data_IF_439879944542
#
_entry.id   IF_439879944542
#
_cell.length_a   1.000
_cell.length_b   1.000
_cell.length_c   1.000
_cell.angle_alpha   90.00
_cell.angle_beta   90.00
_cell.angle_gamma   90.00
#
_symmetry.space_group_name_H-M   'P 1'
#
loop_
_entity.id
_entity.type
_entity.pdbx_description
1 polymer ?
#
# COMPACT_ATOMS: atom_id res chain seq x y z
N UNK A 1 -1.95 -10.91 16.74
CA UNK A 1 -1.57 -10.38 15.48
C UNK A 1 -2.22 -11.60 13.94
N UNK A 2 -2.58 -10.90 13.13
CA UNK A 2 -3.21 -12.40 12.20
C UNK A 2 -2.24 -13.62 11.96
N UNK A 3 -2.16 -14.19 11.22
CA UNK A 3 -1.84 -15.90 11.39
C UNK A 3 -1.93 -15.70 9.32
N UNK A 4 -1.15 -15.70 8.71
CA UNK A 4 -0.91 -15.62 7.15
C UNK A 4 -0.17 -16.46 6.69
N UNK A 5 -1.12 -17.36 5.50
CA UNK A 5 -1.96 -16.79 4.78
C UNK A 5 -3.30 -17.40 5.76
N UNK A 6 -3.53 -18.22 6.57
CA UNK A 6 -4.90 -18.65 6.91
C UNK A 6 -6.00 -17.49 7.32
N UNK A 7 -5.56 -16.27 8.07
CA UNK A 7 -6.41 -14.98 8.31
C UNK A 7 -6.84 -14.32 7.21
N UNK A 8 -5.99 -14.77 6.12
CA UNK A 8 -6.62 -13.84 4.90
C UNK A 8 -8.17 -13.80 4.86
N UNK A 9 -9.14 -14.32 5.01
CA UNK A 9 -10.49 -13.89 5.37
C UNK A 9 -10.87 -13.57 5.85
N UNK A 10 -10.29 -13.23 7.24
CA UNK A 10 -10.88 -12.75 8.24
C UNK A 10 -10.12 -11.17 7.80
N UNK A 11 -9.38 -11.14 7.15
CA UNK A 11 -9.10 -8.89 7.21
C UNK A 11 -9.56 -9.03 5.26
N UNK A 12 -10.35 -9.86 4.85
CA UNK A 12 -10.66 -9.43 3.75
C UNK A 12 -12.32 -9.05 4.31
N UNK A 13 -12.82 -9.92 5.29
CA UNK A 13 -13.98 -9.67 5.76
C UNK A 13 -13.87 -8.05 6.33
N UNK A 14 -13.46 -7.81 7.40
CA UNK A 14 -13.50 -6.68 7.91
C UNK A 14 -13.14 -5.49 6.87
N UNK A 15 -12.38 -5.32 6.20
CA UNK A 15 -12.65 -4.53 4.84
C UNK A 15 -13.48 -4.14 4.18
N UNK A 16 -14.19 -5.56 3.55
CA UNK A 16 -15.66 -5.31 3.11
C UNK A 16 -16.75 -4.68 3.91
N UNK A 17 -16.34 -4.97 5.02
CA UNK A 17 -16.92 -3.92 5.59
C UNK A 17 -17.25 -2.79 5.72
N UNK A 18 -16.21 -2.23 6.22
CA UNK A 18 -15.61 -0.79 6.05
C UNK A 18 -15.96 -0.02 4.61
N UNK A 19 -15.56 -0.98 3.53
CA UNK A 19 -15.73 -0.63 1.95
C UNK A 19 -17.47 -0.50 1.97
N UNK A 20 -18.37 -1.41 2.47
CA UNK A 20 -19.93 -1.25 2.15
C UNK A 20 -20.44 -0.50 2.81
N UNK A 21 -20.31 0.50 3.56
CA UNK A 21 -20.44 1.80 4.17
C UNK A 21 -20.97 3.02 2.99
N UNK A 22 -22.07 3.70 3.42
CA UNK A 22 -22.14 4.70 2.34
C UNK A 22 -21.37 5.29 2.26
N UNK A 23 -21.04 5.86 1.56
CA UNK A 23 -20.49 7.26 1.24
C UNK A 23 -21.29 8.50 1.79
N UNK A 24 -20.88 9.46 2.21
CA UNK A 24 -22.38 10.56 2.50
C UNK A 24 -21.66 11.72 1.40
N UNK A 25 -22.85 12.28 0.84
CA UNK A 25 -22.63 13.60 -0.02
C UNK A 25 -21.08 14.02 -0.20
N UNK A 26 -20.92 15.18 -0.81
CA UNK A 26 -19.62 15.94 -0.46
C UNK A 26 -19.64 16.65 0.71
N UNK A 27 -20.95 16.91 0.77
CA UNK A 27 -21.16 18.64 1.65
C UNK A 27 -21.39 17.88 3.11
N UNK A 28 -21.60 16.65 3.21
CA UNK A 28 -22.00 15.80 4.33
C UNK A 28 -21.08 15.15 5.20
N UNK A 29 -19.64 15.27 4.37
CA UNK A 29 -18.32 14.04 4.55
C UNK A 29 -18.09 14.65 5.89
N UNK A 30 -16.98 14.15 6.78
CA UNK A 30 -16.44 14.23 7.69
C UNK A 30 -15.06 15.13 7.04
N UNK A 31 -14.14 15.83 7.59
CA UNK A 31 -12.93 16.31 6.99
C UNK A 31 -11.72 15.30 7.14
N UNK A 32 -12.46 14.10 6.37
CA UNK A 32 -10.98 13.34 5.81
C UNK A 32 -10.96 13.98 4.44
N UNK A 33 -9.71 13.53 4.21
CA UNK A 33 -9.37 13.61 2.33
C UNK A 33 -10.02 12.97 1.69
N UNK A 34 -10.50 13.72 0.65
CA UNK A 34 -11.35 12.92 -0.75
C UNK A 34 -10.31 13.01 -1.94
N UNK A 35 -10.36 11.85 -2.01
CA UNK A 35 -9.32 11.53 -3.71
C UNK A 35 -10.42 10.96 -4.48
N UNK A 36 -11.64 11.41 -4.94
CA UNK A 36 -12.83 11.09 -5.67
C UNK A 36 -11.79 10.33 -7.11
N UNK A 37 -11.00 11.05 -7.56
CA UNK A 37 -9.62 10.60 -8.61
C UNK A 37 -8.15 9.88 -7.57
N UNK A 38 -8.71 8.40 -7.15
CA UNK A 38 -7.81 7.50 -6.22
C UNK A 38 -6.53 7.40 -6.79
N UNK A 39 -6.35 7.91 -7.75
CA UNK A 39 -5.24 7.62 -8.74
C UNK A 39 -4.42 8.73 -9.05
N UNK A 40 -5.19 9.57 -9.46
CA UNK A 40 -5.12 11.16 -9.37
C UNK A 40 -3.89 11.72 -7.78
N UNK A 41 -4.66 11.26 -6.61
CA UNK A 41 -4.42 11.83 -5.34
C UNK A 41 -3.07 11.23 -4.90
N UNK A 42 -3.13 9.49 -5.19
CA UNK A 42 -1.92 8.58 -5.02
C UNK A 42 -0.77 8.70 -5.60
N UNK A 43 -1.01 9.58 -6.88
CA UNK A 43 0.02 9.92 -7.64
C UNK A 43 0.59 11.10 -7.46
N UNK A 44 -0.04 12.27 -6.58
CA UNK A 44 0.33 13.47 -6.55
C UNK A 44 1.33 12.97 -5.24
N UNK A 45 0.50 12.20 -4.16
CA UNK A 45 1.59 11.84 -3.13
C UNK A 45 3.43 11.02 -3.58
N UNK A 46 2.87 10.14 -4.59
CA UNK A 46 4.21 9.56 -5.08
C UNK A 46 5.55 11.09 -5.82
N UNK A 47 4.63 11.32 -6.10
CA UNK A 47 5.42 12.49 -7.36
C UNK A 47 6.17 13.30 -6.31
N UNK A 48 5.62 13.66 -5.06
CA UNK A 48 6.37 14.27 -3.86
C UNK A 48 7.48 13.82 -3.10
N UNK A 49 7.39 12.54 -3.13
CA UNK A 49 8.39 11.01 -2.93
C UNK A 49 9.33 11.21 -3.96
N UNK A 50 8.79 10.77 -4.48
CA UNK A 50 9.81 10.05 -5.80
C UNK A 50 10.81 11.27 -6.62
N UNK A 51 10.83 12.51 -5.76
CA UNK A 51 11.81 13.96 -5.45
C UNK A 51 13.17 13.65 -5.12
N UNK A 52 12.94 12.77 -4.01
CA UNK A 52 13.63 11.62 -3.05
C UNK A 52 14.68 10.91 -4.08
N UNK A 53 14.71 10.17 -4.99
CA UNK A 53 15.08 9.22 -5.58
C UNK A 53 16.42 9.70 -6.36
N UNK A 54 16.12 10.85 -7.00
CA UNK A 54 17.74 11.66 -7.39
C UNK A 54 19.08 11.62 -6.33
N UNK A 55 18.36 11.58 -5.08
CA UNK A 55 19.31 11.30 -3.91
C UNK A 55 19.46 10.44 -2.70
N UNK A 56 18.74 9.58 -3.43
CA UNK A 56 18.49 8.02 -2.42
C UNK A 56 19.62 7.40 -2.59
N UNK A 57 20.88 7.43 -3.21
CA UNK A 57 22.10 6.96 -3.41
C UNK A 57 21.44 5.13 -3.42
N UNK A 58 20.30 5.08 -4.33
CA UNK A 58 20.21 3.69 -5.30
C UNK A 58 20.98 3.40 -5.65
N UNK A 59 20.71 1.79 -5.95
CA UNK A 59 21.22 0.65 -6.89
C UNK A 59 20.68 1.24 -8.14
N UNK A 60 21.49 1.47 -9.57
CA UNK A 60 21.17 1.61 -10.52
C UNK A 60 19.86 0.88 -11.09
N UNK A 61 20.10 -0.01 -10.85
CA UNK A 61 18.78 -1.16 -11.12
C UNK A 61 17.82 -1.24 -10.38
N UNK A 62 17.83 -1.03 -9.12
CA UNK A 62 16.69 -0.71 -8.36
C UNK A 62 15.95 0.56 -8.64
N UNK A 63 16.85 1.94 -8.97
CA UNK A 63 16.45 3.21 -9.42
C UNK A 63 15.50 2.73 -11.10
N UNK A 64 16.22 1.91 -11.61
CA UNK A 64 15.34 1.89 -13.16
C UNK A 64 14.17 1.21 -13.13
N UNK A 65 13.93 0.14 -12.11
CA UNK A 65 12.46 -0.37 -11.73
C UNK A 65 11.66 0.41 -11.44
N UNK A 66 12.05 1.24 -10.29
CA UNK A 66 11.20 2.46 -9.64
C UNK A 66 11.07 3.36 -10.90
N UNK A 67 11.73 3.97 -11.52
CA UNK A 67 11.33 4.45 -12.76
C UNK A 67 10.35 4.28 -13.84
N UNK A 68 10.45 2.78 -14.29
CA UNK A 68 9.73 2.10 -14.89
C UNK A 68 7.88 2.21 -14.40
N UNK A 69 7.75 2.24 -13.16
CA UNK A 69 6.71 2.16 -12.88
C UNK A 69 5.81 3.77 -12.46
N UNK A 70 7.01 4.57 -12.37
CA UNK A 70 6.69 6.15 -12.24
C UNK A 70 6.05 6.51 -13.28
N UNK A 71 7.05 5.92 -14.72
CA UNK A 71 6.63 6.01 -16.20
C UNK A 71 4.85 5.55 -16.22
N UNK A 72 4.75 4.21 -15.89
CA UNK A 72 3.58 3.48 -16.41
C UNK A 72 2.33 4.44 -15.57
N UNK A 73 2.99 4.76 -14.01
CA UNK A 73 1.79 5.98 -12.86
C UNK A 73 1.36 6.53 -14.10
N UNK A 74 2.19 7.19 -14.24
CA UNK A 74 1.94 8.59 -15.45
C UNK A 74 1.06 8.77 -16.50
N UNK A 75 1.63 7.47 -16.91
CA UNK A 75 0.63 7.70 -18.23
C UNK A 75 -0.70 7.12 -17.80
N UNK A 76 -1.09 6.17 -16.90
CA UNK A 76 -2.23 5.51 -16.05
C UNK A 76 -3.01 6.50 -15.96
N UNK A 77 -2.62 7.62 -14.79
CA UNK A 77 -2.98 7.86 -14.28
C UNK A 77 -3.73 8.98 -15.87
N UNK A 78 -2.80 9.50 -16.73
CA UNK A 78 -3.27 10.41 -17.83
C UNK A 78 -4.32 9.65 -18.85
N UNK A 79 -4.59 8.24 -18.99
CA UNK A 79 -6.00 7.64 -19.00
C UNK A 79 -6.67 7.52 -18.59
N UNK A 80 -6.71 7.39 -17.70
CA UNK A 80 -7.72 7.45 -16.81
C UNK A 80 -8.30 8.61 -16.10
N UNK A 81 -8.07 9.83 -16.20
CA UNK A 81 -8.43 10.86 -15.98
C UNK A 81 -9.77 11.32 -16.51
N UNK A 82 -10.53 11.66 -15.43
CA UNK A 82 -11.92 11.73 -15.39
C UNK A 82 -12.68 11.02 -15.80
N UNK A 83 -12.46 9.21 -15.82
CA UNK A 83 -12.81 7.96 -14.96
C UNK A 83 -13.58 7.88 -14.78
N UNK A 84 -15.13 7.72 -14.04
CA UNK A 84 -15.69 7.11 -12.64
C UNK A 84 -14.97 6.02 -11.76
N UNK A 85 -14.27 6.97 -10.91
CA UNK A 85 -13.45 5.71 -9.89
C UNK A 85 -14.50 5.04 -8.48
N UNK A 86 -14.74 3.80 -8.11
CA UNK A 86 -14.93 3.09 -7.23
C UNK A 86 -14.34 4.32 -6.06
N UNK A 87 -15.26 4.99 -5.18
CA UNK A 87 -14.71 5.86 -4.21
C UNK A 87 -15.74 5.47 -2.99
N UNK A 88 -14.77 4.83 -1.71
CA UNK A 88 -15.14 4.06 -0.81
C UNK A 88 -14.46 4.98 0.19
N UNK A 89 -14.90 4.87 1.90
CA UNK A 89 -13.92 4.90 3.11
C UNK A 89 -12.84 4.13 2.80
N UNK A 90 -11.98 4.37 2.76
CA UNK A 90 -10.32 3.28 2.96
C UNK A 90 -9.76 3.92 4.16
N UNK A 91 -8.78 2.98 4.78
CA UNK A 91 -8.05 3.13 5.35
C UNK A 91 -6.58 3.71 5.52
N UNK A 92 -6.21 3.15 4.55
CA UNK A 92 -4.67 3.50 3.73
C UNK A 92 -3.14 2.64 4.40
N UNK A 93 -3.48 2.61 5.44
CA UNK A 93 -2.47 1.86 5.90
C UNK A 93 -3.09 0.63 6.64
N UNK A 94 -3.49 -0.17 5.76
CA UNK A 94 -4.09 -2.19 6.29
C UNK A 94 -2.84 -2.93 5.92
N UNK A 95 -1.57 -2.84 6.89
CA UNK A 95 -0.49 -3.70 7.23
C UNK A 95 -1.21 -4.63 7.66
N UNK A 96 -1.13 -5.75 7.78
CA UNK A 96 -1.37 -6.91 8.51
C UNK A 96 -0.71 -6.41 10.06
N UNK A 97 -0.33 -6.06 10.49
CA UNK A 97 0.40 -5.57 12.19
C UNK A 97 -0.92 -4.41 12.48
N UNK A 98 -1.67 -4.23 11.58
CA UNK A 98 -3.05 -3.26 11.90
C UNK A 98 -4.49 -3.73 11.95
N UNK A 99 -3.56 -5.52 12.34
CA UNK A 99 -5.41 -6.15 12.48
C UNK A 99 -5.09 -7.05 13.85
N UNK A 100 -6.28 -6.83 14.14
CA UNK A 100 -5.95 -8.04 15.59
C UNK A 100 -7.55 -9.21 15.19
N UNK A 101 -6.68 -10.21 15.92
CA UNK A 101 -7.87 -11.44 15.41
C UNK A 101 -8.28 -12.12 16.86
N UNK A 102 -9.76 -11.47 16.89
CA UNK A 102 -10.45 -11.87 18.25
C UNK A 102 -10.42 -13.27 18.48
N UNK A 103 -11.20 -13.77 19.75
CA UNK A 103 -11.06 -15.33 20.06
C UNK A 103 -12.10 -16.18 19.37
N UNK A 104 -12.78 -15.39 18.39
CA UNK A 104 -13.93 -15.68 17.42
C UNK A 104 -13.30 -15.83 15.89
N UNK A 105 -12.26 -15.61 15.79
CA UNK A 105 -11.68 -15.43 14.49
C UNK A 105 -11.82 -14.33 13.68
N UNK A 106 -12.71 -13.23 14.03
CA UNK A 106 -13.22 -12.01 13.58
C UNK A 106 -11.52 -11.27 13.36
N UNK A 107 -11.05 -10.33 12.27
CA UNK A 107 -10.29 -9.44 12.29
C UNK A 107 -10.73 -7.77 12.77
N UNK A 108 -10.30 -7.07 13.74
CA UNK A 108 -10.26 -6.26 14.03
C UNK A 108 -9.80 -4.80 13.80
N UNK A 109 -9.69 -4.27 13.04
CA UNK A 109 -9.09 -3.27 12.46
C UNK A 109 -8.22 -2.02 13.58
N UNK A 110 -7.56 -2.15 13.20
CA UNK A 110 -6.69 -0.57 14.05
C UNK A 110 -6.18 0.30 13.60
N UNK A 111 -5.60 1.67 14.14
CA UNK A 111 -4.85 2.67 13.93
C UNK A 111 -5.89 2.81 12.50
N UNK A 112 -6.95 3.71 12.77
CA UNK A 112 -7.59 4.66 11.46
C UNK A 112 -7.25 6.25 11.12
N UNK A 113 -5.96 6.42 11.62
CA UNK A 113 -5.81 7.62 11.76
C UNK A 113 -5.88 8.49 10.20
N UNK A 114 -5.06 7.48 9.08
CA UNK A 114 -4.77 7.85 7.60
C UNK A 114 -6.13 7.32 6.96
N UNK A 115 -7.21 7.24 7.68
CA UNK A 115 -8.64 6.90 6.57
C UNK A 115 -8.92 8.59 5.79
N UNK A 116 -9.32 8.17 4.92
CA UNK A 116 -9.69 8.93 4.04
C UNK A 116 -10.92 8.11 2.81
N UNK A 117 -11.44 9.28 1.65
CA UNK A 117 -12.06 8.55 0.85
C UNK A 117 -11.14 8.39 -0.50
N UNK A 118 -11.51 7.17 -1.18
CA UNK A 118 -10.52 6.38 -2.16
C UNK A 118 -10.95 5.17 -2.73
N UNK A 119 -9.81 4.57 -2.77
CA UNK A 119 -10.00 3.85 -3.98
C UNK A 119 -9.85 2.40 -2.98
N UNK A 120 -11.21 1.27 -2.67
CA UNK A 120 -10.58 0.27 -1.57
C UNK A 120 -9.58 -0.77 -2.15
N UNK A 121 -9.02 -0.49 -3.65
CA UNK A 121 -7.90 -1.03 -4.02
C UNK A 121 -6.54 -1.07 -3.55
N UNK A 122 -6.43 0.25 -2.97
CA UNK A 122 -5.19 0.34 -2.17
C UNK A 122 -5.64 -0.55 -0.88
N UNK A 123 -6.50 -0.21 -0.06
CA UNK A 123 -6.08 -1.21 1.49
C UNK A 123 -6.47 -2.06 1.03
N UNK A 124 -6.72 -2.83 -0.06
CA UNK A 124 -6.53 -4.59 -0.24
C UNK A 124 -5.15 -4.51 -0.88
N UNK A 125 -4.35 -3.98 -2.02
CA UNK A 125 -3.69 -4.26 -2.03
C UNK A 125 -2.15 -4.03 -1.07
N UNK A 126 -2.53 -2.87 0.00
CA UNK A 126 -1.41 -2.98 1.09
C UNK A 126 -1.48 -3.99 1.74
N UNK A 127 -3.09 -4.41 2.63
CA UNK A 127 -3.18 -5.33 3.13
C UNK A 127 -1.87 -6.76 2.62
N UNK A 128 -1.61 -6.77 1.66
CA UNK A 128 -0.90 -7.99 1.07
C UNK A 128 -0.38 -7.80 0.12
N UNK A 129 0.71 -6.90 -0.08
CA UNK A 129 1.79 -6.22 -0.29
C UNK A 129 3.26 -6.59 0.07
N UNK A 130 3.64 -7.49 -0.62
CA UNK A 130 5.25 -8.11 0.16
C UNK A 130 5.56 -6.96 1.14
N UNK A 131 6.44 -5.69 0.95
CA UNK A 131 6.25 -4.89 1.89
C UNK A 131 5.69 -4.60 3.31
N UNK A 132 3.91 -5.03 2.87
CA UNK A 132 3.45 -4.73 4.07
C UNK A 132 3.13 -5.74 4.99
N UNK A 133 2.86 -7.35 4.15
CA UNK A 133 3.25 -8.50 5.03
C UNK A 133 4.40 -9.18 5.59
N UNK A 134 5.40 -8.37 5.29
CA UNK A 134 6.88 -8.44 5.64
C UNK A 134 7.75 -7.67 6.60
N UNK A 135 6.94 -6.85 6.59
CA UNK A 135 6.65 -5.61 7.66
C UNK A 135 6.94 -5.98 8.94
N UNK A 136 6.11 -6.25 9.67
CA UNK A 136 5.98 -6.94 10.87
C UNK A 136 6.51 -8.19 10.97
N UNK A 137 7.69 -8.14 12.35
CA UNK A 137 7.91 -9.72 12.46
C UNK A 137 6.98 -11.06 12.91
N UNK A 138 5.86 -10.40 13.25
CA UNK A 138 4.29 -11.15 13.88
C UNK A 138 3.66 -11.54 13.02
N UNK A 139 3.57 -10.72 11.95
CA UNK A 139 2.73 -11.14 11.01
C UNK A 139 3.69 -11.95 9.34
N UNK A 140 4.71 -11.93 9.62
CA UNK A 140 5.51 -12.52 8.19
C UNK A 140 4.90 -13.39 7.40
N UNK A 141 4.62 -12.61 6.50
CA UNK A 141 4.36 -13.63 5.07
C UNK A 141 4.68 -13.45 3.89
N UNK A 142 5.53 -14.58 3.34
CA UNK A 142 5.25 -14.62 1.53
C UNK A 142 4.39 -14.79 0.98
N UNK A 143 3.31 -14.17 0.48
CA UNK A 143 1.96 -14.19 -0.09
C UNK A 143 2.28 -15.08 -2.18
N UNK A 144 1.75 -15.71 -2.29
CA UNK A 144 2.28 -15.96 -3.67
C UNK A 144 1.08 -15.53 -4.64
N UNK A 145 1.43 -15.51 -5.78
CA UNK A 145 0.20 -14.66 -6.74
C UNK A 145 -1.16 -15.87 -6.20
N UNK A 146 -1.62 -17.13 -6.71
CA UNK A 146 -2.47 -17.72 -6.28
C UNK A 146 -3.29 -17.30 -5.08
N UNK A 147 -2.34 -17.29 -3.69
CA UNK A 147 -3.02 -16.90 -2.52
C UNK A 147 -3.83 -15.28 -2.42
N UNK A 148 -3.12 -14.25 -3.45
CA UNK A 148 -3.35 -13.36 -3.56
C UNK A 148 -4.84 -13.16 -4.14
N UNK A 149 -5.15 -14.23 -5.75
CA UNK A 149 -6.15 -14.02 -6.14
C UNK A 149 -7.30 -14.98 -5.29
N UNK A 150 -6.70 -16.02 -4.19
CA UNK A 150 -8.18 -16.16 -3.29
C UNK A 150 -8.48 -15.49 -2.79
N UNK A 151 -7.76 -14.16 -1.99
CA UNK A 151 -7.83 -13.37 -1.09
C UNK A 151 -8.68 -12.15 -1.92
N UNK A 152 -8.16 -11.60 -3.29
CA UNK A 152 -9.27 -10.56 -4.21
C UNK A 152 -10.50 -11.24 -4.14
N UNK A 153 -10.80 -12.42 -4.35
CA UNK A 153 -11.78 -13.16 -5.14
C UNK A 153 -13.23 -13.23 -3.63
N UNK A 154 -12.23 -13.66 -2.54
CA UNK A 154 -13.29 -13.79 -1.20
C UNK A 154 -13.65 -12.47 -0.99
N UNK A 155 -13.11 -10.89 -0.89
CA UNK A 155 -13.41 -9.91 -1.13
C UNK A 155 -14.08 -9.33 -1.55
N UNK A 156 -14.05 -10.20 -3.19
CA UNK A 156 -15.13 -9.60 -4.11
C UNK A 156 -16.67 -10.00 -4.18
N UNK A 157 -16.43 -11.13 -3.88
CA UNK A 157 -18.00 -11.98 -3.40
C UNK A 157 -18.64 -11.68 -2.06
N UNK A 158 -17.70 -10.94 -1.14
CA UNK A 158 -18.31 -10.97 0.05
C UNK A 158 -18.84 -9.61 0.15
N UNK A 159 -18.35 -8.02 -0.70
CA UNK A 159 -18.52 -6.53 -1.52
C UNK A 159 -20.24 -6.46 -2.00
N UNK A 160 -20.74 -7.87 -2.47
CA UNK A 160 -21.50 -8.14 -3.78
C UNK A 160 -21.29 -7.46 -4.96
N UNK A 161 -22.55 -8.08 -5.85
CA UNK A 161 -21.96 -8.10 -7.26
C UNK A 161 -21.63 -6.75 -8.30
N UNK A 162 -22.59 -5.62 -7.21
CA UNK A 162 -22.47 -4.47 -7.94
C UNK A 162 -21.04 -3.84 -7.49
N UNK A 163 -20.47 -3.60 -6.06
CA UNK A 163 -19.14 -3.08 -6.19
C UNK A 163 -18.75 -3.45 -6.38
N UNK A 164 -18.16 -4.70 -6.82
CA UNK A 164 -17.62 -6.27 -7.27
C UNK A 164 -16.94 -5.76 -8.59
N UNK A 165 -17.90 -5.86 -9.39
CA UNK A 165 -18.00 -5.26 -10.68
C UNK A 165 -16.92 -3.68 -10.92
N UNK A 166 -17.48 -3.08 -10.24
CA UNK A 166 -16.87 -1.28 -9.96
C UNK A 166 -15.41 -1.60 -9.53
N UNK A 167 -15.32 -2.43 -8.88
CA UNK A 167 -13.75 -2.50 -8.01
C UNK A 167 -12.90 -3.01 -8.98
N UNK A 168 -13.13 -4.46 -9.42
CA UNK A 168 -12.25 -5.42 -10.12
C UNK A 168 -11.87 -4.81 -11.04
N UNK A 169 -12.20 -3.80 -12.19
CA UNK A 169 -10.93 -3.23 -12.74
C UNK A 169 -9.48 -2.59 -12.91
N UNK A 170 -10.07 -2.31 -11.39
CA UNK A 170 -9.05 -1.20 -10.42
C UNK A 170 -7.89 -1.80 -10.14
N UNK A 171 -8.26 -3.08 -9.27
CA UNK A 171 -7.47 -3.66 -8.90
C UNK A 171 -5.97 -4.01 -8.36
N UNK A 172 -5.62 -4.51 -9.96
CA UNK A 172 -4.06 -4.71 -10.45
C UNK A 172 -3.37 -3.04 -10.34
N UNK A 173 -4.16 -2.46 -11.12
CA UNK A 173 -3.50 -1.04 -11.36
C UNK A 173 -3.17 -0.39 -9.63
N UNK A 174 -4.10 -0.36 -9.09
CA UNK A 174 -4.08 0.11 -7.49
C UNK A 174 -2.97 -0.65 -6.97
N UNK A 175 -2.65 -1.73 -7.54
CA UNK A 175 -1.75 -2.58 -6.44
C UNK A 175 -0.13 -2.22 -6.66
N UNK A 176 -0.12 -1.75 -8.13
CA UNK A 176 0.73 -1.26 -8.53
C UNK A 176 1.41 0.05 -8.22
N UNK A 177 0.44 0.91 -7.78
CA UNK A 177 0.11 2.44 -7.24
C UNK A 177 0.78 2.45 -6.08
N UNK A 178 -0.02 1.46 -4.71
CA UNK A 178 0.14 1.27 -3.75
C UNK A 178 1.74 1.00 -3.49
N UNK A 179 1.76 0.10 -4.09
CA UNK A 179 3.60 -0.77 -4.24
C UNK A 179 4.30 0.85 -4.72
N UNK A 180 3.91 1.41 -5.77
CA UNK A 180 4.79 2.54 -6.04
C UNK A 180 5.22 3.43 -4.44
N UNK A 181 3.97 3.80 -4.25
CA UNK A 181 3.61 5.04 -2.91
C UNK A 181 4.84 4.14 -1.92
N UNK A 182 4.99 2.79 -1.53
CA UNK A 182 5.66 2.39 -0.62
C UNK A 182 7.33 2.26 -0.52
N UNK A 183 7.59 1.65 -2.31
CA UNK A 183 8.51 1.99 -2.40
C UNK A 183 9.12 3.61 -2.62
N UNK A 184 8.55 4.16 -3.14
CA UNK A 184 8.72 5.95 -2.89
C UNK A 184 8.74 5.99 -2.19
N UNK A 185 8.01 6.05 -0.60
CA UNK A 185 8.44 6.45 0.53
C UNK A 185 9.42 5.86 1.31
N UNK A 186 9.43 4.59 1.37
CA UNK A 186 11.11 4.12 1.58
C UNK A 186 12.02 5.03 0.53
N UNK A 187 12.28 5.37 -0.33
CA UNK A 187 13.38 6.42 -0.84
C UNK A 187 13.38 7.44 -0.17
N UNK A 188 12.30 8.05 0.14
CA UNK A 188 12.43 9.35 0.86
C UNK A 188 12.99 9.28 2.19
N UNK A 189 12.30 7.96 3.19
CA UNK A 189 12.84 7.99 4.56
C UNK A 189 14.22 7.56 4.84
N UNK A 190 14.85 6.70 3.81
CA UNK A 190 16.01 6.37 3.81
C UNK A 190 16.97 7.76 3.42
N UNK A 191 16.72 8.81 3.03
CA UNK A 191 17.13 10.11 2.76
C UNK A 191 16.81 11.09 3.38
N UNK A 192 16.10 11.21 4.30
CA UNK A 192 15.57 12.01 5.44
C UNK A 192 16.49 11.36 6.78
N UNK A 193 15.80 10.27 7.00
CA UNK A 193 16.95 9.25 8.04
C UNK A 193 18.18 9.36 7.97
N UNK A 194 18.92 9.79 6.77
CA UNK A 194 20.52 9.95 6.79
C UNK A 194 20.74 11.00 7.17
N UNK A 195 19.84 12.59 6.88
CA UNK A 195 19.96 13.56 7.19
C UNK A 195 19.72 14.22 8.29
N UNK A 196 18.95 13.46 9.12
CA UNK A 196 18.50 13.79 10.46
C UNK A 196 19.55 13.08 11.42
N UNK A 197 20.18 11.69 10.85
CA UNK A 197 21.63 11.09 11.52
C UNK A 197 22.67 12.21 11.42
N UNK A 198 23.08 12.52 10.14
CA UNK A 198 23.93 13.67 10.25
C UNK A 198 24.23 15.14 11.02
N UNK A 199 22.75 15.28 11.35
CA UNK A 199 21.98 16.91 11.73
C UNK A 199 22.21 16.24 13.46
N UNK A 200 21.84 14.72 13.96
CA UNK A 200 22.20 14.73 15.20
C UNK A 200 23.36 14.72 15.67
N UNK A 201 24.40 14.47 14.73
CA UNK A 201 25.74 14.82 15.13
C UNK A 201 26.47 16.06 15.07
N UNK A 202 25.59 17.03 14.33
CA UNK A 202 25.85 18.61 14.48
C UNK A 202 24.79 19.49 14.89
N UNK A 203 24.23 18.79 16.22
CA UNK A 203 23.53 19.69 17.14
C UNK A 203 21.71 20.40 16.44
N UNK A 204 21.80 20.27 15.09
CA UNK A 204 20.73 21.48 14.06
C UNK A 204 19.12 21.04 13.84
N UNK A 205 18.80 19.86 14.03
CA UNK A 205 17.65 19.48 13.29
C UNK A 205 16.67 18.81 13.74
N UNK A 206 15.73 19.18 13.31
CA UNK A 206 14.29 18.50 14.35
C UNK A 206 13.74 18.01 13.10
N UNK A 207 13.20 16.10 13.11
CA UNK A 207 12.60 16.08 12.18
C UNK A 207 11.44 14.59 12.86
N UNK A 208 10.35 14.49 11.82
CA UNK A 208 9.13 13.72 12.70
C UNK A 208 9.41 12.45 12.73
N UNK A 209 10.23 11.94 12.19
CA UNK A 209 10.78 10.57 13.00
C UNK A 209 11.92 10.51 14.19
N UNK A 210 11.87 11.94 14.81
CA UNK A 210 12.32 12.13 15.85
C UNK A 210 11.45 11.86 17.46
N UNK A 211 9.93 11.57 16.71
CA UNK A 211 9.20 11.55 17.97
C UNK A 211 9.32 10.05 18.15
N UNK A 212 9.94 9.07 17.52
CA UNK A 212 10.38 7.50 17.69
C UNK A 212 11.57 7.59 17.65
N UNK A 213 12.04 7.61 19.27
CA UNK A 213 13.77 7.37 19.39
C UNK A 213 13.86 6.44 19.78
N UNK A 214 12.94 5.39 19.91
CA UNK A 214 13.37 4.23 20.25
C UNK A 214 14.50 3.35 19.15
N UNK A 215 15.74 3.29 19.13
CA UNK A 215 16.91 2.80 18.73
C UNK A 215 16.38 1.20 17.88
N UNK A 216 15.39 0.66 18.62
CA UNK A 216 15.27 -0.87 17.81
C UNK A 216 14.32 -0.61 16.80
N UNK A 217 13.36 0.37 16.89
CA UNK A 217 12.42 0.52 15.69
C UNK A 217 12.96 1.48 14.79
N UNK A 218 13.63 1.93 15.30
CA UNK A 218 14.68 3.00 13.85
C UNK A 218 15.45 1.89 12.78
N UNK A 219 16.13 0.78 13.68
CA UNK A 219 16.69 -0.16 13.33
C UNK A 219 15.85 -1.00 12.53
N UNK A 220 14.82 -1.33 13.16
CA UNK A 220 13.54 -2.34 11.83
C UNK A 220 13.81 -1.89 11.07
N UNK A 221 12.95 -0.35 11.20
CA UNK A 221 12.57 0.20 9.65
C UNK A 221 13.80 0.36 8.96
N UNK A 222 15.55 1.09 8.82
CA UNK A 222 15.90 0.94 8.18
C UNK A 222 16.12 -0.65 7.31
N UNK A 223 16.09 -1.64 8.37
CA UNK A 223 16.34 -2.76 7.71
C UNK A 223 15.32 -3.55 6.40
N UNK A 224 13.94 -3.18 7.24
CA UNK A 224 12.87 -3.28 6.25
C UNK A 224 12.93 -2.27 4.54
N UNK A 225 13.66 -0.93 4.97
CA UNK A 225 13.82 -0.22 3.83
C UNK A 225 14.76 -0.69 2.81
N UNK A 226 15.70 -0.90 3.55
CA UNK A 226 17.06 -1.19 2.96
C UNK A 226 16.52 -2.46 2.01
N UNK A 227 15.92 -3.29 2.68
CA UNK A 227 15.50 -5.11 1.73
C UNK A 227 14.27 -4.21 0.75
N UNK A 228 13.78 -3.32 1.40
CA UNK A 228 12.56 -3.60 -0.02
C UNK A 228 12.89 -2.48 -1.62
N UNK A 229 14.58 -1.69 -1.10
CA UNK A 229 15.21 -1.13 -2.37
C UNK A 229 16.14 -1.78 -3.03
N UNK A 230 16.05 -2.90 -2.87
CA UNK A 230 17.20 -4.19 -3.54
C UNK A 230 15.91 -4.42 -4.75
N UNK A 231 17.12 -4.54 -5.79
CA UNK A 231 16.79 -4.69 -7.37
C UNK A 231 16.18 -6.22 -7.62
N UNK A 232 16.12 -7.06 -6.80
CA UNK A 232 15.68 -8.65 -6.37
C UNK A 232 14.36 -8.26 -6.05
N UNK A 233 13.86 -7.37 -4.84
CA UNK A 233 12.66 -7.52 -4.04
C UNK A 233 11.79 -6.83 -4.83
N UNK A 234 12.30 -5.43 -5.59
CA UNK A 234 11.29 -4.79 -6.41
C UNK A 234 11.00 -5.75 -7.57
N UNK A 235 11.87 -6.50 -8.49
CA UNK A 235 11.41 -7.31 -9.48
C UNK A 235 10.50 -8.30 -9.15
N UNK A 236 10.88 -9.36 -7.81
CA UNK A 236 10.12 -10.41 -7.59
C UNK A 236 8.51 -9.40 -6.89
N UNK A 237 8.71 -8.13 -6.59
CA UNK A 237 7.21 -8.05 -6.33
C UNK A 237 6.28 -7.37 -7.64
N UNK A 238 7.36 -7.03 -8.84
CA UNK A 238 7.09 -6.36 -9.77
C UNK A 238 6.35 -7.84 -10.94
N UNK A 239 6.77 -9.17 -10.03
CA UNK A 239 6.34 -10.30 -11.08
C UNK A 239 4.93 -10.64 -10.41
N UNK A 240 4.24 -9.91 -9.87
CA UNK A 240 3.08 -10.19 -9.31
C UNK A 240 2.03 -9.76 -10.86
N UNK A 241 2.59 -8.60 -11.32
CA UNK A 241 1.74 -7.98 -12.70
C UNK A 241 2.73 -8.11 -14.19
N UNK A 242 3.72 -7.85 -13.80
CA UNK A 242 4.65 -8.46 -15.35
C UNK A 242 4.48 -9.73 -15.43
N UNK A 243 4.67 -10.84 -14.54
CA UNK A 243 4.69 -12.23 -14.69
C UNK A 243 3.57 -12.75 -15.43
N UNK A 244 3.72 -14.13 -15.99
CA UNK A 244 2.79 -15.19 -16.92
C UNK A 244 2.47 -16.20 -16.20
N UNK A 245 1.74 -16.63 -15.69
CA UNK A 245 0.48 -15.80 -15.28
C UNK A 245 0.62 -14.65 -14.40
N UNK A 246 0.03 -13.36 -14.44
CA UNK A 246 0.11 -12.44 -13.64
C UNK A 246 -1.38 -12.66 -12.62
N UNK A 247 -1.06 -11.64 -11.77
CA UNK A 247 -2.26 -11.29 -10.81
C UNK A 247 -3.78 -10.92 -11.76
N UNK A 248 -3.41 -10.10 -12.96
CA UNK A 248 -4.90 -9.98 -13.61
C UNK A 248 -4.88 -11.45 -13.90
N UNK A 249 -4.48 -12.52 -15.20
CA UNK A 249 -5.05 -13.94 -15.10
C UNK A 249 -5.48 -14.66 -13.93
N UNK A 250 -5.20 -14.41 -13.04
CA UNK A 250 -5.80 -15.29 -11.51
C UNK A 250 -7.22 -14.42 -10.71
N UNK A 251 -7.30 -12.89 -11.20
CA UNK A 251 -8.63 -12.15 -10.87
C UNK A 251 -9.77 -12.75 -12.54
N UNK A 252 -9.60 -13.08 -13.36
CA UNK A 252 -10.34 -13.49 -14.32
C UNK A 252 -10.92 -14.59 -14.29
N UNK A 253 -10.35 -15.65 -13.72
CA UNK A 253 -10.85 -17.15 -13.33
C UNK A 253 -11.68 -17.20 -12.56
#
# INVERSE_FOLDING_TARGET
>A
PPRLPDDLPALAIAMARVHRLPVPEPAERPPLADHSDAVAGALAEIETQAAYLEVAELDPAAKAEIEAELAWARDFAARTAGVDQPVRLVLTDTHPGNFLIDASGRAVIVDLEKALYGSPGTDLAHATLYSSTTWDPDTHADLSVPQLGVYYRQYLEIVGPELAARIRPWLTAMRRITFLRAITWCAMWSVEHRRAARAAADDTARDWSAENTDPAVIAHVADRVALYLRPETLRRMRAEWLGDPGLDATLRG
#
